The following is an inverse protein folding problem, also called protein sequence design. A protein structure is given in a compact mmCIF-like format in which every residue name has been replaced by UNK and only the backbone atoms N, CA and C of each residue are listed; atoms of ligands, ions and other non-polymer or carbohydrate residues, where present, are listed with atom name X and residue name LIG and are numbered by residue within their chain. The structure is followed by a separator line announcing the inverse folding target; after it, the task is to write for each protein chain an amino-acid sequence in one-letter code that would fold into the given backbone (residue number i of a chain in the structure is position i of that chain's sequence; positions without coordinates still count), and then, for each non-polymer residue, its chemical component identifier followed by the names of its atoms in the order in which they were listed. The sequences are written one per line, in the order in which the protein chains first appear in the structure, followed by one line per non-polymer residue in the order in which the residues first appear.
data_IF_203425095341
#
_entry.id   IF_203425095341
#
_cell.length_a   1.000
_cell.length_b   1.000
_cell.length_c   1.000
_cell.angle_alpha   90.00
_cell.angle_beta   90.00
_cell.angle_gamma   90.00
#
_symmetry.space_group_name_H-M   'P 1'
#
loop_
_entity.id
_entity.type
_entity.pdbx_description
1 polymer ?
#
# COMPACT_ATOMS: atom_id res chain seq x y z
N UNK A 1 -6.43 -2.89 39.26
CA UNK A 1 -5.55 -3.77 38.50
C UNK A 1 -5.10 -2.66 37.16
N UNK A 2 -3.16 -2.76 37.52
CA UNK A 2 -2.58 -2.09 36.87
C UNK A 2 -2.48 -2.69 35.26
N UNK A 3 -2.48 -1.88 34.05
CA UNK A 3 -3.24 -2.02 32.67
C UNK A 3 -1.17 -1.62 32.22
N UNK A 4 -0.30 -2.01 32.94
CA UNK A 4 0.96 -1.28 32.26
C UNK A 4 1.98 -2.93 33.16
N UNK A 5 1.97 -3.81 32.21
CA UNK A 5 2.76 -4.78 32.39
C UNK A 5 2.94 -5.29 30.88
N UNK A 6 4.16 -3.71 30.93
CA UNK A 6 4.99 -4.30 29.51
C UNK A 6 5.71 -5.34 30.04
N UNK A 7 5.58 -6.78 28.81
CA UNK A 7 5.71 -7.77 29.11
C UNK A 7 7.42 -7.25 28.18
N UNK A 8 8.44 -7.68 29.06
CA UNK A 8 9.94 -7.30 28.74
C UNK A 8 10.22 -8.34 27.77
N UNK A 9 10.16 -8.03 26.29
CA UNK A 9 11.04 -9.09 25.64
C UNK A 9 11.80 -9.70 26.42
N UNK A 10 11.98 -11.02 26.54
CA UNK A 10 13.14 -11.99 26.59
C UNK A 10 14.69 -11.88 26.34
N UNK A 11 15.54 -12.06 27.29
CA UNK A 11 16.72 -12.20 26.36
C UNK A 11 16.97 -13.20 25.26
N UNK A 12 16.36 -14.45 25.37
CA UNK A 12 16.10 -15.67 24.55
C UNK A 12 15.71 -15.31 23.25
N UNK A 13 14.65 -14.41 23.22
CA UNK A 13 13.61 -13.43 22.27
C UNK A 13 14.76 -12.62 21.48
N UNK A 14 15.19 -11.65 22.05
CA UNK A 14 16.40 -10.58 21.91
C UNK A 14 17.42 -11.28 20.56
N UNK A 15 18.08 -12.30 21.18
CA UNK A 15 19.15 -13.48 20.77
C UNK A 15 18.72 -13.59 19.16
N UNK A 16 17.49 -13.86 19.14
CA UNK A 16 16.70 -15.05 18.42
C UNK A 16 16.23 -14.03 16.87
N UNK A 17 15.86 -12.81 17.52
CA UNK A 17 15.62 -12.03 16.37
C UNK A 17 17.03 -11.16 15.96
N UNK A 18 18.03 -10.78 16.69
CA UNK A 18 19.14 -10.43 16.39
C UNK A 18 20.16 -11.93 15.05
N UNK A 19 19.41 -13.23 15.51
CA UNK A 19 20.00 -14.20 14.71
C UNK A 19 19.41 -14.10 13.03
N UNK A 20 18.04 -13.95 13.11
CA UNK A 20 17.31 -13.93 12.07
C UNK A 20 17.62 -12.38 11.39
N UNK A 21 17.54 -11.45 12.13
CA UNK A 21 18.12 -10.45 11.22
C UNK A 21 19.41 -10.31 10.49
N UNK A 22 20.27 -10.89 11.09
CA UNK A 22 21.62 -11.10 10.37
C UNK A 22 21.64 -11.78 9.03
N UNK A 23 20.85 -12.92 9.67
CA UNK A 23 20.77 -14.11 8.63
C UNK A 23 20.09 -13.35 7.37
N UNK A 24 19.07 -12.92 7.19
CA UNK A 24 18.46 -11.92 6.08
C UNK A 24 19.24 -11.01 5.58
N UNK A 25 19.97 -9.51 6.25
CA UNK A 25 21.24 -8.96 5.82
C UNK A 25 22.48 -10.36 5.13
N UNK A 26 22.89 -11.34 5.68
CA UNK A 26 23.73 -11.44 4.84
C UNK A 26 23.25 -12.28 3.54
N UNK A 27 22.34 -13.08 3.80
CA UNK A 27 21.68 -13.86 2.39
C UNK A 27 21.06 -13.25 1.50
N UNK A 28 20.28 -11.81 2.11
CA UNK A 28 19.36 -11.05 1.00
C UNK A 28 18.30 -11.79 0.16
N UNK A 29 17.85 -12.80 0.46
CA UNK A 29 16.57 -13.67 -0.30
C UNK A 29 16.17 -12.83 -1.30
N UNK A 30 15.75 -11.46 -0.86
CA UNK A 30 14.80 -10.77 -2.04
C UNK A 30 15.88 -10.12 -3.31
N UNK A 31 16.80 -11.01 -3.08
CA UNK A 31 17.96 -11.17 -4.69
C UNK A 31 17.69 -12.00 -5.22
N UNK A 32 17.77 -13.53 -4.66
CA UNK A 32 17.51 -14.84 -5.44
C UNK A 32 16.19 -15.21 -5.86
N UNK A 33 16.48 -15.69 -7.38
CA UNK A 33 14.95 -16.07 -7.51
C UNK A 33 13.91 -16.92 -7.23
N UNK A 34 13.21 -16.91 -7.36
CA UNK A 34 12.29 -15.95 -7.62
C UNK A 34 12.23 -14.69 -7.45
N UNK A 35 12.38 -14.15 -6.19
CA UNK A 35 12.03 -13.27 -5.47
C UNK A 35 12.86 -11.42 -5.92
N UNK A 36 13.83 -12.15 -7.27
CA UNK A 36 14.87 -11.03 -7.53
C UNK A 36 14.12 -10.35 -8.49
N UNK A 37 13.07 -11.27 -8.97
CA UNK A 37 12.07 -10.54 -10.35
C UNK A 37 11.55 -9.20 -10.13
N UNK A 38 11.72 -8.23 -10.90
CA UNK A 38 11.06 -6.87 -10.55
C UNK A 38 9.21 -6.88 -10.21
N UNK A 39 8.61 -8.06 -11.35
CA UNK A 39 7.36 -8.01 -11.11
C UNK A 39 6.71 -9.26 -9.91
N UNK A 40 7.46 -9.43 -8.89
CA UNK A 40 7.63 -10.41 -8.36
C UNK A 40 6.58 -10.28 -7.08
N UNK A 41 5.69 -10.95 -6.73
CA UNK A 41 4.89 -10.47 -5.98
C UNK A 41 2.82 -10.81 -6.62
N UNK A 42 1.94 -10.66 -5.66
CA UNK A 42 0.59 -10.84 -5.50
C UNK A 42 0.41 -9.09 -7.03
N UNK A 43 -0.71 -9.19 -7.47
CA UNK A 43 -0.84 -8.30 -8.56
C UNK A 43 -1.24 -6.73 -8.03
N UNK A 44 -1.74 -6.94 -6.53
CA UNK A 44 -2.47 -5.95 -5.75
C UNK A 44 -1.19 -4.67 -5.69
N UNK A 45 0.10 -5.69 -5.43
CA UNK A 45 1.47 -4.54 -5.61
C UNK A 45 1.30 -3.52 -6.61
N UNK A 46 0.69 -3.74 -7.86
CA UNK A 46 1.10 -2.99 -9.08
C UNK A 46 -0.42 -2.16 -9.08
N UNK A 47 -1.08 -1.56 -8.20
CA UNK A 47 -2.34 -0.56 -8.01
C UNK A 47 -2.10 0.41 -8.43
N UNK A 48 -0.57 1.11 -8.19
CA UNK A 48 -0.16 2.24 -8.29
C UNK A 48 1.32 2.35 -8.60
N UNK A 49 1.77 3.51 -9.12
CA UNK A 49 3.15 3.72 -9.06
C UNK A 49 3.20 4.40 -7.70
N UNK A 50 4.29 4.07 -6.71
CA UNK A 50 3.81 4.59 -5.51
C UNK A 50 6.13 5.34 -4.95
N UNK A 51 6.40 6.35 -5.09
CA UNK A 51 7.39 6.57 -4.97
C UNK A 51 8.28 6.27 -3.60
N UNK A 52 9.19 5.27 -3.53
CA UNK A 52 9.81 5.01 -2.40
C UNK A 52 8.88 3.95 -1.72
N UNK A 53 8.25 2.93 -2.68
CA UNK A 53 7.34 1.73 -2.29
C UNK A 53 8.06 0.58 -2.08
N UNK A 54 8.24 0.03 -1.04
CA UNK A 54 9.12 -1.00 -0.67
C UNK A 54 8.92 -2.51 -1.74
N UNK A 55 9.82 -3.12 -2.02
CA UNK A 55 10.10 -4.14 -2.93
C UNK A 55 9.27 -5.41 -2.21
N UNK A 56 8.09 -5.63 -2.51
CA UNK A 56 7.62 -6.71 -2.55
C UNK A 56 7.97 -8.00 -1.91
N UNK A 57 8.88 -8.44 -2.34
CA UNK A 57 9.95 -9.19 -1.57
C UNK A 57 10.79 -9.27 -0.45
N UNK A 58 10.90 -8.31 -0.23
CA UNK A 58 11.38 -7.82 1.12
C UNK A 58 10.36 -7.87 2.29
N UNK A 59 9.21 -7.05 2.11
CA UNK A 59 8.31 -7.47 2.82
C UNK A 59 7.75 -8.85 2.87
N UNK A 60 7.51 -9.57 2.45
CA UNK A 60 7.10 -10.78 2.34
C UNK A 60 8.63 -11.33 3.16
N UNK A 61 9.77 -11.64 2.61
CA UNK A 61 10.71 -12.16 3.91
C UNK A 61 10.45 -11.85 5.20
N UNK A 62 10.47 -10.56 5.52
CA UNK A 62 10.60 -9.71 7.00
C UNK A 62 9.21 -10.67 7.54
N UNK A 63 8.02 -10.97 7.23
CA UNK A 63 6.71 -11.23 7.55
C UNK A 63 6.79 -12.23 8.11
N UNK A 64 7.35 -13.28 7.00
CA UNK A 64 7.84 -14.52 7.11
C UNK A 64 8.68 -15.22 7.88
N UNK A 65 9.76 -14.47 8.21
CA UNK A 65 10.81 -14.98 8.75
C UNK A 65 10.62 -14.16 10.74
N UNK A 66 10.24 -13.37 10.33
CA UNK A 66 9.99 -12.15 11.94
C UNK A 66 8.49 -12.68 12.76
N UNK A 67 7.70 -13.06 11.76
CA UNK A 67 6.28 -13.23 12.54
C UNK A 67 5.47 -14.64 12.39
N UNK A 68 4.72 -15.07 12.97
CA UNK A 68 4.16 -16.32 13.06
C UNK A 68 2.53 -16.46 12.30
N UNK A 69 2.18 -16.89 11.59
CA UNK A 69 0.24 -16.60 11.31
C UNK A 69 -0.27 -17.41 12.53
N UNK A 70 -1.17 -15.86 12.16
CA UNK A 70 -2.17 -15.37 13.33
C UNK A 70 -1.45 -13.97 13.57
N UNK A 71 0.01 -14.04 14.07
CA UNK A 71 -0.16 -12.89 14.98
C UNK A 71 -0.38 -11.76 14.29
N UNK A 72 -0.21 -10.62 15.12
CA UNK A 72 -0.47 -8.98 14.38
C UNK A 72 0.61 -8.30 14.09
N UNK A 73 0.74 -7.44 12.70
CA UNK A 73 1.79 -6.75 12.28
C UNK A 73 0.76 -5.48 12.51
N UNK A 74 1.94 -4.56 12.73
CA UNK A 74 1.79 -3.06 13.01
C UNK A 74 2.88 -2.33 12.03
N UNK A 75 1.84 -1.62 11.19
CA UNK A 75 3.14 -0.71 9.83
C UNK A 75 2.84 0.68 10.64
N UNK A 76 3.01 1.05 11.22
CA UNK A 76 2.89 2.86 11.62
C UNK A 76 3.07 3.55 10.47
N UNK A 77 3.62 3.57 9.41
CA UNK A 77 4.05 3.80 8.32
C UNK A 77 4.25 3.52 7.06
N UNK A 78 2.99 2.81 6.68
CA UNK A 78 2.49 1.63 5.70
C UNK A 78 2.54 2.19 4.12
N UNK A 79 2.98 3.55 4.04
CA UNK A 79 2.62 4.35 2.82
C UNK A 79 1.82 3.27 1.71
N UNK A 80 2.25 3.09 0.13
CA UNK A 80 1.34 1.98 -0.35
C UNK A 80 0.63 0.71 0.51
N UNK A 81 0.72 0.43 1.64
CA UNK A 81 0.74 -0.93 1.92
C UNK A 81 1.01 -2.44 1.58
N UNK A 82 2.44 -2.12 1.17
CA UNK A 82 3.17 -3.29 0.92
C UNK A 82 3.50 -4.28 2.20
N UNK A 83 3.88 -3.95 3.37
CA UNK A 83 3.49 -4.82 4.43
C UNK A 83 2.53 -5.36 4.68
N UNK A 84 1.43 -4.81 4.96
CA UNK A 84 -0.18 -4.98 5.52
C UNK A 84 -0.52 -5.96 4.04
N UNK A 85 -0.20 -5.71 2.76
CA UNK A 85 -0.73 -6.80 2.06
C UNK A 85 0.19 -7.85 2.15
N UNK A 86 1.29 -8.21 2.56
CA UNK A 86 2.16 -9.24 2.61
C UNK A 86 1.94 -10.14 3.60
N UNK A 87 1.39 -9.22 4.49
CA UNK A 87 1.47 -9.70 5.87
C UNK A 87 0.22 -10.40 6.40
N UNK A 88 -1.28 -9.99 5.15
CA UNK A 88 -2.65 -10.46 5.10
C UNK A 88 -2.73 -11.97 4.14
N UNK A 89 -1.62 -11.42 3.30
CA UNK A 89 -1.62 -12.75 2.28
C UNK A 89 -0.57 -14.31 3.02
N UNK A 90 0.11 -13.86 3.92
CA UNK A 90 0.38 -14.63 4.75
C UNK A 90 0.03 -15.11 6.62
N UNK A 91 -1.45 -14.90 6.57
CA UNK A 91 -2.52 -15.16 7.55
C UNK A 91 -2.28 -14.72 8.81
N UNK A 92 -1.72 -13.04 8.66
CA UNK A 92 -1.27 -12.36 9.67
C UNK A 92 -2.74 -11.63 9.82
N UNK A 93 -2.94 -11.00 11.52
CA UNK A 93 -3.73 -9.57 10.93
C UNK A 93 -3.43 -8.53 11.01
N UNK A 94 -3.56 -7.84 10.28
CA UNK A 94 -2.48 -6.52 9.82
C UNK A 94 -2.93 -4.88 10.68
N UNK A 95 -2.40 -3.86 11.28
CA UNK A 95 -2.64 -2.63 11.61
C UNK A 95 -1.67 -1.80 10.88
N UNK A 96 -2.63 -0.76 9.78
CA UNK A 96 -1.33 -0.19 9.31
C UNK A 96 -1.81 1.79 9.40
N UNK A 97 -1.27 1.89 9.24
CA UNK A 97 -1.22 3.88 9.39
C UNK A 97 -0.29 4.71 8.06
N UNK A 98 -1.20 5.75 7.72
CA UNK A 98 -0.01 6.47 7.21
C UNK A 98 -0.71 8.28 7.14
N UNK A 99 0.48 8.63 7.05
CA UNK A 99 -0.27 10.50 7.38
C UNK A 99 -0.84 10.94 6.17
N UNK A 100 -0.41 10.26 4.82
CA UNK A 100 -1.06 10.79 3.66
C UNK A 100 -2.29 10.07 3.37
N UNK A 101 -3.41 10.92 2.81
CA UNK A 101 -4.50 9.84 2.73
C UNK A 101 -4.38 9.00 1.49
N UNK A 102 -3.25 9.42 0.46
CA UNK A 102 -3.27 8.22 -0.60
C UNK A 102 -2.74 7.02 -0.01
N UNK A 103 -1.81 7.10 1.01
CA UNK A 103 -1.10 6.27 1.51
C UNK A 103 -2.21 5.19 2.33
N UNK A 104 -2.84 5.96 2.76
CA UNK A 104 -4.00 5.36 3.60
C UNK A 104 -5.04 4.57 2.92
N UNK A 105 -5.55 5.38 1.93
CA UNK A 105 -6.70 4.74 0.51
C UNK A 105 -5.96 3.65 -0.12
N UNK A 106 -4.79 3.05 -0.53
CA UNK A 106 -4.02 2.36 -1.09
C UNK A 106 -3.84 1.85 0.14
N UNK A 107 -3.10 1.69 1.17
CA UNK A 107 -3.25 0.37 2.06
C UNK A 107 -4.33 -0.64 2.58
N UNK A 108 -5.68 0.74 2.59
CA UNK A 108 -6.84 -0.30 2.28
C UNK A 108 -7.48 -0.59 1.36
N UNK A 109 -7.38 -0.37 0.20
CA UNK A 109 -7.87 -0.85 -0.81
C UNK A 109 -6.77 -2.27 -1.35
N UNK A 110 -6.03 -2.13 -0.49
CA UNK A 110 -5.07 -3.64 -0.83
C UNK A 110 -5.64 -4.82 0.27
N UNK A 111 -5.48 -4.23 1.19
CA UNK A 111 -6.40 -5.37 2.07
C UNK A 111 -7.76 -5.47 2.56
N UNK A 112 -8.27 -4.07 2.24
CA UNK A 112 -9.76 -4.35 2.38
C UNK A 112 -10.24 -5.73 2.04
N UNK A 113 -11.72 -5.99 2.35
CA UNK A 113 -12.20 -6.99 1.52
C UNK A 113 -13.55 -6.10 1.44
N UNK A 114 -14.40 -6.02 0.28
CA UNK A 114 -15.47 -5.08 -0.32
C UNK A 114 -16.01 -6.23 -0.73
N UNK A 115 -16.99 -6.13 -0.96
CA UNK A 115 -17.83 -7.45 -2.01
C UNK A 115 -17.31 -6.34 -3.68
N UNK A 116 -17.23 -7.58 -4.51
CA UNK A 116 -16.78 -7.26 -5.87
C UNK A 116 -18.15 -6.77 -6.49
N UNK A 117 -19.43 -6.87 -6.01
CA UNK A 117 -20.58 -6.47 -6.84
C UNK A 117 -21.06 -4.69 -6.24
N UNK A 118 -20.58 -4.30 -5.06
CA UNK A 118 -20.45 -3.59 -4.45
C UNK A 118 -19.75 -2.45 -5.44
N UNK A 119 -18.25 -2.85 -5.64
CA UNK A 119 -17.15 -2.29 -6.22
C UNK A 119 -17.51 -1.83 -7.62
N UNK A 120 -18.37 -2.73 -8.39
CA UNK A 120 -19.10 -2.67 -9.85
C UNK A 120 -19.70 -1.24 -9.63
N UNK A 121 -20.65 -1.99 -8.98
CA UNK A 121 -21.72 -0.25 -8.19
C UNK A 121 -21.13 1.01 -8.45
N UNK A 122 -20.29 1.35 -7.42
CA UNK A 122 -19.79 2.21 -7.17
C UNK A 122 -18.89 2.92 -8.42
N UNK A 123 -18.26 1.98 -9.09
CA UNK A 123 -17.51 2.18 -10.12
C UNK A 123 -18.87 3.10 -11.33
N UNK A 124 -19.61 1.93 -11.19
CA UNK A 124 -20.70 2.29 -12.48
C UNK A 124 -21.36 3.53 -12.51
N UNK A 125 -21.70 4.13 -11.25
CA UNK A 125 -21.96 5.37 -10.89
C UNK A 125 -21.10 6.34 -10.98
N UNK A 126 -20.24 6.00 -10.16
CA UNK A 126 -18.93 7.15 -10.83
C UNK A 126 -18.52 7.61 -12.17
N UNK A 127 -18.81 6.87 -13.54
CA UNK A 127 -19.02 6.58 -14.93
C UNK A 127 -19.89 7.48 -15.44
N UNK A 128 -20.73 6.99 -14.97
CA UNK A 128 -22.26 7.72 -15.05
C UNK A 128 -22.18 9.45 -15.16
N UNK A 129 -21.68 9.45 -13.62
CA UNK A 129 -21.66 10.79 -12.96
C UNK A 129 -20.21 11.52 -13.92
N UNK A 130 -19.19 10.79 -14.38
CA UNK A 130 -18.20 11.38 -14.71
C UNK A 130 -18.55 12.04 -15.97
N UNK A 131 -19.55 11.12 -16.82
CA UNK A 131 -20.10 11.14 -18.49
C UNK A 131 -20.85 12.84 -18.00
N UNK A 132 -22.07 12.74 -16.99
CA UNK A 132 -22.96 14.07 -17.41
C UNK A 132 -22.09 15.23 -17.10
N UNK A 133 -21.36 15.41 -15.98
CA UNK A 133 -20.52 16.68 -15.64
C UNK A 133 -19.27 16.50 -16.07
N UNK A 134 -18.79 16.07 -16.93
CA UNK A 134 -17.16 16.16 -17.06
C UNK A 134 -17.27 17.48 -17.95
N UNK A 135 -18.05 17.86 -19.06
CA UNK A 135 -18.08 19.04 -19.53
C UNK A 135 -17.90 20.33 -19.33
N UNK A 136 -18.59 20.51 -18.08
CA UNK A 136 -19.10 21.27 -17.14
C UNK A 136 -17.89 21.86 -16.12
N UNK A 137 -16.57 20.88 -15.97
CA UNK A 137 -15.24 21.52 -15.04
C UNK A 137 -14.76 22.46 -16.12
N UNK A 138 -14.02 23.07 -15.29
CA UNK A 138 -13.29 24.39 -15.53
C UNK A 138 -11.96 24.07 -15.46
N UNK A 139 -11.04 23.60 -16.38
CA UNK A 139 -9.67 23.11 -16.49
C UNK A 139 -9.26 24.01 -16.06
N UNK A 140 -9.33 25.22 -16.26
CA UNK A 140 -8.43 26.59 -15.47
C UNK A 140 -8.19 26.65 -13.87
N UNK A 141 -8.57 25.90 -12.98
CA UNK A 141 -9.09 25.96 -11.82
C UNK A 141 -7.95 25.65 -11.07
N UNK A 142 -7.20 24.66 -11.22
CA UNK A 142 -5.70 23.95 -11.02
C UNK A 142 -4.71 24.32 -11.60
N UNK A 143 -4.64 25.53 -12.31
CA UNK A 143 -3.32 25.60 -13.86
C UNK A 143 -2.12 25.46 -12.90
N UNK A 144 -2.42 26.44 -11.49
CA UNK A 144 -1.18 26.82 -10.69
C UNK A 144 -0.79 25.48 -9.71
N UNK A 145 -1.32 24.70 -10.04
CA UNK A 145 -1.04 23.18 -9.04
C UNK A 145 0.50 22.89 -9.40
N UNK A 146 1.22 22.98 -8.64
CA UNK A 146 3.01 22.90 -8.87
C UNK A 146 3.26 21.89 -8.74
N UNK A 147 3.46 20.94 -9.97
CA UNK A 147 4.02 19.77 -10.20
C UNK A 147 5.57 20.16 -11.07
N UNK A 148 6.35 19.42 -11.56
CA UNK A 148 7.73 19.55 -12.56
C UNK A 148 6.92 20.03 -14.13
N UNK A 149 5.62 21.03 -14.10
CA UNK A 149 5.23 21.32 -14.83
C UNK A 149 3.58 21.99 -14.68
N UNK A 150 2.77 22.78 -15.83
CA UNK A 150 1.23 22.89 -15.99
C UNK A 150 0.54 21.45 -15.22
N UNK A 151 0.29 21.32 -14.80
CA UNK A 151 -1.27 20.12 -14.40
C UNK A 151 -1.90 19.46 -15.91
N UNK A 152 -2.26 20.92 -16.41
CA UNK A 152 -3.07 20.33 -17.90
C UNK A 152 -2.35 19.74 -18.69
N UNK A 153 -0.45 20.32 -18.64
CA UNK A 153 0.22 19.74 -19.25
C UNK A 153 0.27 18.53 -20.26
N UNK A 154 -0.42 17.61 -18.80
CA UNK A 154 0.33 16.17 -18.76
C UNK A 154 -0.88 15.05 -19.13
N UNK A 155 -2.24 15.66 -19.28
CA UNK A 155 -3.20 15.39 -20.15
C UNK A 155 -3.82 16.13 -21.11
N UNK A 156 -4.37 14.60 -21.93
CA UNK A 156 -5.55 15.00 -22.82
C UNK A 156 -6.72 16.10 -22.23
N UNK A 157 -7.18 16.87 -22.87
CA UNK A 157 -8.17 18.22 -22.06
C UNK A 157 -9.60 17.24 -21.23
N UNK A 158 -9.96 16.12 -22.01
CA UNK A 158 -10.98 14.93 -21.80
C UNK A 158 -10.50 14.74 -20.70
N UNK A 159 -9.25 13.41 -20.62
CA UNK A 159 -8.68 13.12 -19.76
C UNK A 159 -8.71 14.34 -18.23
N UNK A 160 -8.19 15.75 -18.28
CA UNK A 160 -8.03 16.02 -17.30
C UNK A 160 -9.42 16.58 -16.64
N UNK A 161 -10.73 16.91 -17.70
CA UNK A 161 -12.22 17.04 -17.22
C UNK A 161 -12.86 15.69 -16.45
N UNK A 162 -12.48 14.42 -17.11
CA UNK A 162 -12.82 13.31 -16.13
C UNK A 162 -12.09 13.03 -14.92
N UNK A 163 -10.80 13.17 -14.68
CA UNK A 163 -10.06 13.61 -13.51
C UNK A 163 -10.57 14.41 -12.37
N UNK A 164 -11.33 15.99 -12.86
CA UNK A 164 -11.77 16.88 -12.17
C UNK A 164 -12.88 16.32 -11.73
N UNK A 165 -13.67 15.80 -12.63
CA UNK A 165 -15.16 15.05 -12.18
C UNK A 165 -15.07 14.24 -10.85
N UNK A 166 -13.85 13.23 -10.95
CA UNK A 166 -14.01 12.50 -10.24
C UNK A 166 -13.04 12.22 -8.49
N UNK A 167 -12.79 13.63 -8.61
CA UNK A 167 -12.38 14.72 -7.17
C UNK A 167 -13.14 14.66 -6.25
#
# INVERSE_FOLDING_TARGET
MNPHSSERVSEEESRMFEVKARRFGENLPHLVAPYSSRNWGHKRHSLCSYQGKLKPAIAHHLVRDFTEPGWSVLDPLSGCGTIPLEAALQGRKTFSNDLLELGYTLSLAKVGWGDWSDAVGVRDDLMGFIEENKSDQDITRYSDWGFNGMVPEYYHEDTYREILCAR
#
